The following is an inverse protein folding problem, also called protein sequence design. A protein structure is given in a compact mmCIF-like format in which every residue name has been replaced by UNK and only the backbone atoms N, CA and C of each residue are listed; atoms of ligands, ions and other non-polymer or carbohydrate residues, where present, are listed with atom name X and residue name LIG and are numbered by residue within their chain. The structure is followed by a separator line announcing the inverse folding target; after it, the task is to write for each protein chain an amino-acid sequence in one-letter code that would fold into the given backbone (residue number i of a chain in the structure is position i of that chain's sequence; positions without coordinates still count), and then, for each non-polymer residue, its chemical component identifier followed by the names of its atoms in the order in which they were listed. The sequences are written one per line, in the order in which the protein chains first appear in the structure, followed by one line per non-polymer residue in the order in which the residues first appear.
data_IF_242483853485
#
_entry.id   IF_242483853485
#
_cell.length_a   1.000
_cell.length_b   1.000
_cell.length_c   1.000
_cell.angle_alpha   90.00
_cell.angle_beta   90.00
_cell.angle_gamma   90.00
#
_symmetry.space_group_name_H-M   'P 1'
#
loop_
_entity.id
_entity.type
_entity.pdbx_description
1 polymer ?
#
# COMPACT_ATOMS: atom_id res chain seq x y z
N UNK A 1 2.32 -10.83 9.14
CA UNK A 1 2.60 -9.26 8.36
C UNK A 1 2.67 -9.44 7.17
N UNK A 2 2.19 -9.04 6.58
CA UNK A 2 2.75 -8.70 5.04
C UNK A 2 3.30 -7.34 4.45
N UNK A 3 3.96 -6.68 3.76
CA UNK A 3 4.21 -5.13 3.57
C UNK A 3 5.23 -5.15 2.20
N UNK A 4 5.13 -4.11 1.79
CA UNK A 4 6.21 -4.02 0.74
C UNK A 4 6.59 -2.28 0.42
N UNK A 5 8.05 -2.30 0.52
CA UNK A 5 8.61 -1.18 0.35
C UNK A 5 8.52 -0.17 -1.12
N UNK A 6 8.42 0.95 -0.78
CA UNK A 6 8.13 1.72 -2.23
C UNK A 6 9.57 1.61 -3.22
N UNK A 7 10.99 1.89 -2.63
CA UNK A 7 12.05 1.73 -3.04
C UNK A 7 12.21 0.55 -4.40
N UNK A 8 11.37 -0.46 -4.20
CA UNK A 8 11.22 -1.51 -5.12
C UNK A 8 10.42 -1.43 -6.03
N UNK A 9 9.54 -0.12 -5.76
CA UNK A 9 8.54 0.16 -7.06
C UNK A 9 9.38 1.50 -7.73
N UNK A 10 10.92 1.57 -7.81
CA UNK A 10 10.96 2.70 -8.11
C UNK A 10 10.91 4.07 -7.56
N UNK A 11 10.29 4.18 -6.50
CA UNK A 11 9.66 5.78 -5.94
C UNK A 11 9.80 5.26 -4.93
N UNK A 12 10.42 6.97 -4.17
CA UNK A 12 10.75 7.11 -2.11
C UNK A 12 9.58 7.41 -1.75
N UNK A 13 8.30 8.34 -2.20
CA UNK A 13 6.91 8.30 -1.75
C UNK A 13 5.77 8.09 -2.38
N UNK A 14 4.90 7.83 -2.46
CA UNK A 14 3.86 7.64 -3.13
C UNK A 14 2.59 8.04 -2.36
N UNK A 15 1.58 8.48 -2.91
CA UNK A 15 -0.24 8.52 -2.28
C UNK A 15 -0.40 7.51 -2.53
N UNK A 16 -0.82 6.99 -0.88
CA UNK A 16 -1.88 5.29 -1.30
C UNK A 16 -2.67 5.46 -0.68
N UNK A 17 -3.98 4.82 -1.92
CA UNK A 17 -5.24 4.69 -1.40
C UNK A 17 -5.52 2.98 -1.26
N UNK A 18 -6.44 2.55 -0.30
CA UNK A 18 -6.94 1.71 0.07
C UNK A 18 -8.16 1.30 -0.98
N UNK A 19 -8.32 0.72 -1.74
CA UNK A 19 -9.40 0.44 -2.79
C UNK A 19 -10.56 -0.32 -1.75
N UNK A 20 -10.31 -1.19 -0.90
CA UNK A 20 -11.27 -1.95 -0.55
C UNK A 20 -12.32 -1.26 0.38
N UNK A 21 -11.68 -0.09 1.65
CA UNK A 21 -12.13 0.71 2.45
C UNK A 21 -12.43 1.97 1.61
N UNK A 22 -12.21 2.40 0.37
CA UNK A 22 -12.03 3.61 -0.55
C UNK A 22 -11.17 4.57 0.36
N UNK A 23 -10.70 4.62 1.34
CA UNK A 23 -9.48 5.44 1.89
C UNK A 23 -8.60 5.87 1.72
N UNK A 24 -8.34 7.14 1.64
CA UNK A 24 -6.78 7.50 1.16
C UNK A 24 -6.00 7.67 2.62
N UNK A 25 -4.80 6.46 2.32
CA UNK A 25 -3.81 6.11 3.60
C UNK A 25 -2.99 7.67 3.44
N UNK A 26 -2.73 8.24 2.81
CA UNK A 26 -2.00 9.51 2.75
C UNK A 26 -0.61 9.13 1.56
N UNK A 27 0.32 9.70 1.83
CA UNK A 27 1.90 9.74 1.53
C UNK A 27 2.55 8.90 2.57
N UNK A 28 3.07 7.56 2.35
CA UNK A 28 4.32 6.83 2.87
C UNK A 28 5.03 6.07 1.72
N UNK A 29 6.44 5.54 2.57
CA UNK A 29 7.18 5.30 1.61
C UNK A 29 7.68 3.63 1.62
N UNK A 30 6.14 3.28 2.78
CA UNK A 30 5.92 1.58 2.67
C UNK A 30 4.93 1.67 3.37
N UNK A 31 4.69 0.44 3.18
CA UNK A 31 3.20 -0.10 3.70
C UNK A 31 3.49 -1.73 4.28
N UNK A 32 2.34 -1.48 5.19
CA UNK A 32 2.68 -2.93 5.95
C UNK A 32 0.91 -3.11 6.45
N UNK A 33 0.11 -4.65 6.59
CA UNK A 33 -0.73 -4.68 6.72
C UNK A 33 -0.74 -6.30 7.02
N UNK A 34 -2.21 -6.70 8.39
CA UNK A 34 -1.95 -8.11 8.33
C UNK A 34 -3.07 -8.47 7.84
N UNK A 35 -2.74 -9.30 6.29
CA UNK A 35 -3.42 -9.94 5.37
C UNK A 35 -3.78 -11.29 5.83
N UNK A 36 -4.83 -11.81 6.01
CA UNK A 36 -5.12 -12.95 6.37
C UNK A 36 -4.86 -14.18 5.20
N UNK A 37 -4.84 -15.44 5.52
CA UNK A 37 -4.57 -16.43 4.29
C UNK A 37 -5.23 -16.50 3.38
N UNK A 38 -4.79 -16.15 2.00
CA UNK A 38 -5.62 -16.50 0.71
C UNK A 38 -5.96 -15.12 0.42
N UNK A 39 -5.79 -13.73 1.54
CA UNK A 39 -6.61 -12.64 1.60
C UNK A 39 -5.69 -11.50 0.57
N UNK A 40 -6.29 -11.07 -0.11
CA UNK A 40 -5.48 -9.69 -0.72
C UNK A 40 -6.57 -8.37 -0.34
N UNK A 41 -5.47 -7.59 -0.22
CA UNK A 41 -5.33 -5.93 -0.26
C UNK A 41 -5.19 -5.39 -1.29
N UNK A 42 -5.63 -4.84 -2.01
CA UNK A 42 -5.38 -3.94 -3.19
C UNK A 42 -5.40 -2.42 -3.25
N UNK A 43 -4.21 -2.14 -3.38
CA UNK A 43 -3.89 -0.37 -3.28
C UNK A 43 -3.76 0.24 -4.49
N UNK A 44 -3.83 1.51 -4.63
CA UNK A 44 -3.60 2.22 -5.55
C UNK A 44 -2.26 3.46 -5.41
N UNK A 45 -1.38 3.15 -6.09
CA UNK A 45 0.07 4.43 -5.46
C UNK A 45 -0.13 5.21 -7.01
N UNK A 46 -0.12 6.99 -6.63
CA UNK A 46 -0.23 7.81 -7.60
C UNK A 46 1.04 8.56 -6.76
N UNK A 47 1.55 9.48 -7.32
CA UNK A 47 2.37 10.82 -7.76
C UNK A 47 1.39 11.98 -6.99
#
# INVERSE_FOLDING_TARGET
TRGLNFTDLSGSHWRVRDLWKHEDLGTMSSYFENIPPHGVTVLRLTK
#
